data_IF_139297569720
#
_entry.id   IF_139297569720
#
_cell.length_a   1.000
_cell.length_b   1.000
_cell.length_c   1.000
_cell.angle_alpha   90.00
_cell.angle_beta   90.00
_cell.angle_gamma   90.00
#
_symmetry.space_group_name_H-M   'P 1'
#
loop_
_entity.id
_entity.type
_entity.pdbx_description
1 polymer ?
#
# COMPACT_ATOMS: atom_id res chain seq x y z
N UNK A 1 68.68 23.58 -0.82
CA UNK A 1 67.44 23.94 0.79
C UNK A 1 66.03 24.64 -0.09
N UNK A 2 66.80 25.68 -1.66
CA UNK A 2 65.14 26.19 -2.13
C UNK A 2 64.58 24.87 -2.55
N UNK A 3 65.14 23.87 -3.35
CA UNK A 3 63.97 23.26 -3.81
C UNK A 3 63.47 22.36 -2.94
N UNK A 4 63.83 21.76 -1.55
CA UNK A 4 62.95 21.21 -0.97
C UNK A 4 61.75 21.93 -0.16
N UNK A 5 61.88 23.03 -0.16
CA UNK A 5 60.62 24.06 -0.13
C UNK A 5 59.39 24.18 -0.43
N UNK A 6 60.05 24.22 -1.93
CA UNK A 6 58.68 24.07 -3.17
C UNK A 6 58.04 22.81 -3.69
N UNK A 7 59.00 21.58 -3.27
CA UNK A 7 58.69 20.17 -3.32
C UNK A 7 57.26 19.99 -1.93
N UNK A 8 57.49 20.54 -0.86
CA UNK A 8 57.11 20.29 0.14
C UNK A 8 55.56 21.25 -0.03
N UNK A 9 55.71 22.24 -0.59
CA UNK A 9 54.55 22.92 -1.16
C UNK A 9 53.73 22.48 -2.04
N UNK A 10 54.00 22.21 -3.00
CA UNK A 10 53.82 21.28 -4.20
C UNK A 10 52.55 19.77 -3.53
N UNK A 11 53.48 19.35 -3.02
CA UNK A 11 52.85 18.13 -1.89
C UNK A 11 52.02 18.23 -1.15
N UNK A 12 52.17 19.42 -0.43
CA UNK A 12 50.52 19.71 0.19
C UNK A 12 49.46 20.63 -0.67
N UNK A 13 49.69 21.12 -1.30
CA UNK A 13 48.87 21.32 -2.46
C UNK A 13 48.00 20.00 -3.51
N UNK A 14 48.71 19.33 -3.69
CA UNK A 14 48.43 18.24 -3.94
C UNK A 14 47.57 16.98 -3.12
N UNK A 15 48.01 17.28 -2.16
CA UNK A 15 47.37 16.21 -0.46
C UNK A 15 45.92 17.29 -0.56
N UNK A 16 45.76 18.33 -0.62
CA UNK A 16 44.49 19.12 -0.23
C UNK A 16 43.34 19.19 -1.62
N UNK A 17 43.93 18.84 -2.91
CA UNK A 17 43.26 18.73 -4.50
C UNK A 17 42.63 17.33 -3.88
N UNK A 18 42.98 16.64 -3.53
CA UNK A 18 43.14 14.88 -3.43
C UNK A 18 41.73 14.89 -2.63
N UNK A 19 42.14 15.66 -1.44
CA UNK A 19 41.18 15.67 0.27
C UNK A 19 39.94 16.29 -0.78
N UNK A 20 39.72 16.77 -1.57
CA UNK A 20 38.48 17.71 -2.10
C UNK A 20 37.51 16.82 -3.41
N UNK A 21 38.27 16.16 -4.09
CA UNK A 21 37.49 14.76 -4.98
C UNK A 21 37.00 13.52 -3.85
N UNK A 22 37.41 13.33 -2.89
CA UNK A 22 36.55 12.78 -2.30
C UNK A 22 35.66 12.97 -1.07
N UNK A 23 34.81 14.23 -1.48
CA UNK A 23 33.74 14.98 -1.00
C UNK A 23 32.18 14.81 -2.19
N UNK A 24 32.80 14.28 -3.05
CA UNK A 24 31.96 14.56 -4.16
C UNK A 24 31.14 13.01 -4.33
N UNK A 25 31.37 12.28 -3.91
CA UNK A 25 30.69 11.04 -3.96
C UNK A 25 29.95 10.16 -2.92
N UNK A 26 28.76 11.31 -2.31
CA UNK A 26 27.75 10.91 -2.23
C UNK A 26 26.16 11.55 -2.58
N UNK A 27 26.27 10.71 -3.79
CA UNK A 27 24.99 10.33 -4.39
C UNK A 27 23.98 9.52 -3.73
N UNK A 28 23.76 9.22 -2.84
CA UNK A 28 22.72 8.99 -2.41
C UNK A 28 21.31 9.41 -3.31
N UNK A 29 21.10 8.90 -3.91
CA UNK A 29 19.96 8.37 -5.21
C UNK A 29 19.36 8.01 -3.93
N UNK A 30 18.58 8.64 -3.23
CA UNK A 30 17.50 7.73 -1.93
C UNK A 30 16.37 7.94 -2.82
N UNK A 31 15.96 6.68 -3.63
CA UNK A 31 14.91 6.72 -4.43
C UNK A 31 13.64 6.30 -3.23
N UNK A 32 13.10 7.83 -3.07
CA UNK A 32 11.76 7.69 -2.20
C UNK A 32 10.67 7.33 -3.04
N UNK A 33 10.56 5.91 -3.02
CA UNK A 33 9.50 5.41 -3.59
C UNK A 33 8.00 6.14 -2.67
N UNK A 34 7.44 7.08 -3.58
CA UNK A 34 6.25 8.10 -3.05
C UNK A 34 5.09 6.78 -3.16
N UNK A 35 4.61 7.01 -2.02
CA UNK A 35 3.05 5.89 -1.99
C UNK A 35 2.51 7.07 -2.94
N UNK A 36 1.49 6.53 -3.78
CA UNK A 36 0.85 7.20 -4.66
C UNK A 36 -0.40 7.27 -4.17
N UNK A 37 -1.56 8.37 -3.86
CA UNK A 37 -2.94 7.99 -2.80
C UNK A 37 -4.00 7.58 -3.85
N UNK A 38 -4.79 6.44 -3.77
CA UNK A 38 -5.35 5.64 -4.14
C UNK A 38 -6.98 5.70 -3.31
N UNK A 39 -8.10 5.57 -3.83
CA UNK A 39 -9.16 5.46 -3.44
C UNK A 39 -9.96 4.45 -3.68
N UNK A 40 -11.15 4.12 -2.95
CA UNK A 40 -11.96 2.98 -3.42
C UNK A 40 -13.90 3.33 -3.55
N UNK A 41 -13.75 2.98 -4.83
CA UNK A 41 -15.38 3.40 -4.99
C UNK A 41 -15.80 2.11 -4.72
N UNK A 42 -16.99 2.20 -3.90
CA UNK A 42 -17.97 1.40 -4.05
C UNK A 42 -19.71 1.30 -4.40
N UNK A 43 -19.96 0.84 -5.59
CA UNK A 43 -21.79 0.65 -5.09
C UNK A 43 -22.41 0.70 -4.38
N UNK A 44 -23.79 1.05 -4.50
CA UNK A 44 -24.40 1.20 -3.24
C UNK A 44 -24.71 -0.82 -3.00
N UNK A 45 -24.64 -0.94 -1.33
CA UNK A 45 -24.69 -2.18 -1.19
C UNK A 45 -26.20 -1.77 0.24
N UNK A 46 -27.52 -3.12 -0.20
CA UNK A 46 -28.35 -3.14 0.22
C UNK A 46 -28.22 -2.99 1.51
N UNK A 47 -28.65 -2.57 2.35
CA UNK A 47 -29.08 -1.95 4.19
C UNK A 47 -29.43 -3.07 5.18
N UNK A 48 -30.30 -4.14 4.16
CA UNK A 48 -31.13 -5.27 4.79
C UNK A 48 -30.97 -6.51 4.29
N UNK A 49 -30.33 -7.43 5.07
CA UNK A 49 -29.67 -8.35 4.42
C UNK A 49 -30.55 -9.65 5.20
N UNK A 50 -31.37 -10.55 4.95
CA UNK A 50 -31.54 -12.14 5.59
C UNK A 50 -30.65 -13.19 6.04
N UNK A 51 -30.98 -13.80 6.73
CA UNK A 51 -29.76 -15.04 6.70
C UNK A 51 -29.88 -15.45 5.50
N UNK A 52 -28.57 -15.98 5.29
CA UNK A 52 -28.71 -16.60 3.96
C UNK A 52 -28.23 -15.80 2.96
N UNK A 53 -28.55 -14.55 2.46
CA UNK A 53 -28.93 -13.52 1.65
C UNK A 53 -27.46 -13.29 1.28
N UNK A 54 -27.15 -12.96 -0.16
CA UNK A 54 -26.14 -12.83 -0.46
C UNK A 54 -25.98 -11.08 -1.11
N UNK A 55 -24.79 -10.15 -0.74
CA UNK A 55 -24.94 -8.79 -0.96
C UNK A 55 -23.51 -9.15 -2.20
N UNK A 56 -23.57 -8.43 -3.34
CA UNK A 56 -23.04 -7.76 -4.13
C UNK A 56 -22.08 -6.50 -4.09
N UNK A 57 -21.34 -6.60 -3.38
CA UNK A 57 -20.50 -5.20 -3.47
C UNK A 57 -19.28 -5.32 -4.43
N UNK A 58 -19.69 -4.45 -5.49
CA UNK A 58 -18.69 -3.88 -6.97
C UNK A 58 -17.92 -2.64 -6.41
N UNK A 59 -16.45 -3.30 -6.48
CA UNK A 59 -15.48 -1.69 -6.49
C UNK A 59 -14.39 -1.72 -7.39
N UNK A 60 -14.24 -0.38 -7.19
CA UNK A 60 -13.51 0.26 -8.24
C UNK A 60 -12.06 0.73 -7.41
N UNK A 61 -11.28 0.73 -8.24
CA UNK A 61 -9.70 1.28 -7.32
C UNK A 61 -9.55 2.51 -8.05
N UNK A 62 -9.30 3.60 -8.05
CA UNK A 62 -9.16 4.81 -8.54
C UNK A 62 -7.33 5.30 -8.02
N UNK A 63 -7.17 5.01 -8.67
CA UNK A 63 -5.34 5.57 -8.45
C UNK A 63 -4.40 6.68 -9.19
N UNK A 64 -4.09 7.19 -8.58
CA UNK A 64 -3.63 8.45 -9.12
C UNK A 64 -2.02 8.09 -8.69
N UNK A 65 -1.43 7.80 -10.91
CA UNK A 65 -0.41 7.46 -11.47
C UNK A 65 -0.27 6.19 -11.73
N UNK A 66 1.01 5.77 -12.28
CA UNK A 66 0.56 4.64 -13.48
C UNK A 66 1.85 3.49 -12.84
N UNK A 67 2.36 3.52 -11.83
CA UNK A 67 2.53 2.25 -11.09
C UNK A 67 2.08 0.71 -11.72
N UNK A 68 2.53 0.15 -12.63
CA UNK A 68 1.93 -1.12 -13.10
C UNK A 68 2.39 -2.02 -11.58
N UNK A 69 3.78 -1.56 -11.18
CA UNK A 69 3.93 -2.61 -10.01
C UNK A 69 3.63 -2.94 -8.49
N UNK A 70 2.74 -1.49 -8.66
CA UNK A 70 2.03 -1.66 -6.99
C UNK A 70 0.59 -2.34 -7.33
N UNK A 71 1.10 -3.15 -5.87
CA UNK A 71 0.26 -4.21 -5.77
C UNK A 71 -0.38 -3.85 -4.53
N UNK A 72 -2.17 -4.07 -4.73
CA UNK A 72 -3.15 -4.03 -3.95
C UNK A 72 -3.80 -4.71 -2.91
N UNK A 73 -3.41 -4.90 -1.40
CA UNK A 73 -4.23 -6.14 -0.66
C UNK A 73 -5.20 -5.51 -0.31
N UNK A 74 -6.03 -6.60 0.28
CA UNK A 74 -7.57 -6.26 1.18
C UNK A 74 -7.78 -7.11 2.44
N UNK A 75 -8.32 -6.37 3.48
CA UNK A 75 -8.10 -7.46 4.45
C UNK A 75 -9.55 -6.86 5.02
N UNK A 76 -9.85 -7.58 5.73
CA UNK A 76 -11.52 -7.12 6.81
C UNK A 76 -11.75 -7.95 7.61
N UNK A 77 -12.71 -7.14 8.68
CA UNK A 77 -12.90 -7.56 10.40
C UNK A 77 -14.42 -7.25 10.13
N UNK A 78 -15.05 -7.93 11.27
CA UNK A 78 -16.45 -7.91 11.58
C UNK A 78 -16.52 -7.84 12.70
N UNK A 79 -16.70 -6.79 13.46
CA UNK A 79 -16.80 -6.16 14.87
C UNK A 79 -18.38 -6.74 15.22
N UNK A 80 -19.15 -6.64 14.17
CA UNK A 80 -20.35 -6.77 14.45
C UNK A 80 -20.95 -8.16 13.60
N UNK A 81 -21.93 -9.05 14.23
CA UNK A 81 -22.67 -9.68 13.21
C UNK A 81 -22.15 -11.13 13.18
N UNK A 82 -22.28 -12.07 12.04
CA UNK A 82 -21.81 -13.15 11.23
C UNK A 82 -22.11 -13.16 10.20
N UNK A 83 -21.07 -13.42 9.41
CA UNK A 83 -21.33 -13.84 8.13
C UNK A 83 -19.57 -14.45 7.20
N UNK A 84 -20.28 -14.36 5.44
CA UNK A 84 -18.66 -14.76 4.67
C UNK A 84 -18.42 -13.73 3.40
N UNK A 85 -17.20 -13.46 3.87
CA UNK A 85 -16.99 -12.46 2.66
C UNK A 85 -16.39 -13.57 1.56
N UNK A 86 -16.11 -12.82 0.50
CA UNK A 86 -16.21 -13.78 -0.70
C UNK A 86 -15.57 -13.00 -1.60
N UNK A 87 -14.23 -13.35 -2.57
CA UNK A 87 -13.95 -12.70 -3.93
C UNK A 87 -14.61 -13.35 -4.99
N UNK A 88 -14.46 -12.76 -6.30
CA UNK A 88 -15.19 -13.44 -7.45
C UNK A 88 -14.77 -14.32 -8.01
N UNK A 89 -13.63 -15.01 -7.66
CA UNK A 89 -12.49 -15.98 -8.01
C UNK A 89 -13.04 -17.66 -6.78
N UNK A 90 -13.86 -16.82 -5.98
CA UNK A 90 -14.73 -17.89 -5.15
C UNK A 90 -13.73 -18.02 -3.83
N UNK A 91 -12.28 -17.11 -3.77
CA UNK A 91 -11.73 -17.30 -2.38
C UNK A 91 -12.56 -16.90 -0.98
N UNK A 92 -12.55 -17.63 -0.24
CA UNK A 92 -13.35 -17.11 1.34
C UNK A 92 -12.41 -16.59 2.04
N UNK A 93 -12.50 -15.13 2.39
CA UNK A 93 -11.37 -13.94 3.10
C UNK A 93 -11.77 -14.65 4.57
N UNK A 94 -10.70 -14.73 5.00
CA UNK A 94 -10.42 -14.92 6.16
C UNK A 94 -10.57 -13.62 7.28
N UNK A 95 -10.96 -13.31 8.27
CA UNK A 95 -10.75 -12.45 9.65
C UNK A 95 -9.17 -11.95 9.83
N UNK A 96 -9.16 -10.67 9.27
CA UNK A 96 -7.52 -10.27 9.27
C UNK A 96 -6.52 -10.68 8.75
N UNK A 97 -6.95 -11.42 7.59
CA UNK A 97 -5.79 -12.02 6.79
C UNK A 97 -5.51 -11.14 5.08
N UNK A 98 -4.74 -10.88 4.74
CA UNK A 98 -4.24 -10.23 3.99
C UNK A 98 -4.39 -10.91 2.59
N UNK A 99 -5.15 -10.52 1.12
CA UNK A 99 -5.33 -11.25 0.24
C UNK A 99 -4.89 -10.06 -1.27
N UNK A 100 -4.46 -10.95 -1.86
CA UNK A 100 -3.89 -9.55 -2.99
C UNK A 100 -5.55 -9.32 -4.08
N UNK A 101 -5.27 -7.81 -4.36
CA UNK A 101 -6.62 -7.88 -5.37
C UNK A 101 -6.25 -8.35 -6.68
N UNK A 102 -7.06 -8.78 -7.17
CA UNK A 102 -7.20 -9.03 -8.43
C UNK A 102 -6.97 -8.29 -9.82
N UNK A 103 -7.69 -6.99 -9.87
CA UNK A 103 -7.29 -5.99 -11.09
C UNK A 103 -7.92 -4.74 -9.87
N UNK A 104 -8.04 -3.65 -10.57
CA UNK A 104 -8.70 -2.14 -10.55
C UNK A 104 -10.00 -2.11 -10.53
N UNK A 105 -10.47 -2.78 -10.57
CA UNK A 105 -12.16 -3.53 -10.99
C UNK A 105 -12.79 -4.87 -10.34
N UNK A 106 -12.97 -4.87 -8.84
CA UNK A 106 -13.52 -6.21 -8.69
C UNK A 106 -14.56 -6.37 -7.42
N UNK A 107 -14.91 -7.51 -7.39
CA UNK A 107 -15.92 -7.65 -5.96
C UNK A 107 -16.35 -8.79 -5.55
N UNK A 108 -17.04 -8.58 -4.40
CA UNK A 108 -17.13 -8.63 -3.00
C UNK A 108 -18.52 -9.09 -3.10
N UNK A 109 -18.30 -10.19 -2.18
CA UNK A 109 -19.65 -11.02 -1.86
C UNK A 109 -19.81 -11.48 -0.35
N UNK A 110 -21.00 -10.81 0.18
CA UNK A 110 -21.14 -11.29 1.51
C UNK A 110 -22.42 -11.64 1.51
N UNK A 111 -22.05 -12.90 2.24
CA UNK A 111 -23.46 -13.47 2.71
C UNK A 111 -23.57 -13.77 4.19
N UNK A 112 -24.30 -13.19 4.64
CA UNK A 112 -25.28 -12.89 6.27
C UNK A 112 -25.87 -14.30 6.59
N UNK A 113 -24.91 -14.47 8.18
CA UNK A 113 -25.10 -15.79 8.68
C UNK A 113 -25.99 -15.17 10.04
N UNK A 114 -26.73 -13.66 10.26
CA UNK A 114 -27.04 -13.30 11.48
C UNK A 114 -28.05 -12.66 11.10
N UNK A 115 -29.45 -12.45 11.91
CA UNK A 115 -30.37 -11.73 12.13
C UNK A 115 -30.29 -10.84 12.48
N UNK A 116 -28.61 -10.24 13.36
CA UNK A 116 -28.78 -8.97 13.92
C UNK A 116 -28.10 -7.87 13.08
N UNK A 117 -27.31 -6.81 13.58
CA UNK A 117 -26.80 -5.89 12.87
C UNK A 117 -25.70 -6.47 12.63
N UNK A 118 -24.82 -6.40 12.02
CA UNK A 118 -23.79 -6.39 10.96
C UNK A 118 -22.88 -5.19 10.84
N UNK A 119 -21.59 -4.96 11.20
CA UNK A 119 -20.80 -4.40 10.53
C UNK A 119 -19.64 -5.27 9.97
N UNK A 120 -19.52 -4.57 8.76
CA UNK A 120 -17.64 -5.42 8.02
C UNK A 120 -17.12 -4.33 7.64
N UNK A 121 -15.99 -4.17 8.03
CA UNK A 121 -14.79 -3.53 7.54
C UNK A 121 -13.95 -3.63 6.72
N UNK A 122 -14.09 -3.16 5.80
CA UNK A 122 -13.30 -3.40 4.77
C UNK A 122 -11.56 -2.58 4.66
N UNK A 123 -10.50 -3.05 4.80
CA UNK A 123 -9.11 -1.99 4.69
C UNK A 123 -8.67 -2.84 3.23
N UNK A 124 -8.24 -1.51 2.88
CA UNK A 124 -7.28 -1.61 1.66
C UNK A 124 -6.14 -1.18 1.97
N UNK A 125 -4.86 -1.87 1.23
CA UNK A 125 -3.77 -1.35 1.57
C UNK A 125 -2.73 -1.64 0.22
N UNK A 126 -1.95 -0.51 0.14
CA UNK A 126 -1.24 -0.60 -1.33
C UNK A 126 0.45 -1.34 -0.13
N UNK A 127 1.24 -2.17 -1.11
CA UNK A 127 2.44 -2.55 -0.55
C UNK A 127 3.48 -1.80 -1.15
N UNK A 128 3.41 -0.38 -0.72
CA UNK A 128 5.04 0.22 -0.91
C UNK A 128 5.95 -0.28 -0.07
N UNK A 129 6.92 -0.71 -0.24
CA UNK A 129 7.85 -1.46 0.34
C UNK A 129 8.73 -0.76 1.68
N UNK A 130 8.54 0.75 2.01
CA UNK A 130 8.96 1.60 3.04
C UNK A 130 7.97 2.10 3.67
N UNK A 131 6.46 2.28 2.95
CA UNK A 131 5.28 3.12 4.03
C UNK A 131 4.25 2.47 4.22
N UNK A 132 3.70 1.84 5.26
CA UNK A 132 1.99 1.51 5.41
C UNK A 132 1.34 2.63 5.64
N UNK A 133 0.60 3.27 4.39
CA UNK A 133 0.04 3.86 4.10
C UNK A 133 -1.03 3.37 4.86
N UNK A 134 -1.71 4.49 5.53
CA UNK A 134 -2.89 4.12 6.43
C UNK A 134 -4.20 3.40 5.80
N UNK A 135 -4.58 2.39 6.40
CA UNK A 135 -5.44 1.81 5.69
C UNK A 135 -6.48 2.33 5.13
N UNK A 136 -7.40 2.59 3.80
CA UNK A 136 -9.20 3.17 3.68
C UNK A 136 -10.10 2.13 4.25
N UNK A 137 -10.43 2.64 5.51
CA UNK A 137 -11.49 1.75 6.53
C UNK A 137 -12.46 2.29 5.70
N UNK A 138 -13.53 1.16 5.15
CA UNK A 138 -15.31 1.38 4.85
C UNK A 138 -15.86 0.69 5.27
N UNK A 139 -16.89 1.19 6.38
CA UNK A 139 -17.41 0.44 7.20
C UNK A 139 -18.97 0.06 6.20
N UNK A 140 -19.42 -1.40 6.02
CA UNK A 140 -20.24 -1.35 5.29
C UNK A 140 -21.63 -2.31 6.24
N UNK A 141 -22.70 -1.85 6.27
CA UNK A 141 -23.67 -2.33 7.07
C UNK A 141 -24.15 -3.59 6.60
#
# INVERSE_FOLDING_TARGET
>A
MYMRKILSRILMGCYVMAAILFVGACNDDVDIQQSYPFSIETMPVPKKLKVGETAEIRCQLHRDGRYEETKYFIRYFQPDGTGTLKMSDGTVLLSNDLYPLPGETFQLYYTSASTDQQTVDVYFQDLSLIHISEPTRRSYI
#
